data_IF_776892912374
#
_entry.id   IF_776892912374
#
_cell.length_a   1.000
_cell.length_b   1.000
_cell.length_c   1.000
_cell.angle_alpha   90.00
_cell.angle_beta   90.00
_cell.angle_gamma   90.00
#
_symmetry.space_group_name_H-M   'P 1'
#
loop_
_entity.id
_entity.type
_entity.pdbx_description
1 polymer ?
#
# COMPACT_ATOMS: atom_id res chain seq x y z
N UNK A 1 14.26 -28.54 64.99
CA UNK A 1 13.53 -27.24 64.50
C UNK A 1 14.01 -27.49 63.07
N UNK A 2 13.28 -28.40 61.91
CA UNK A 2 13.03 -28.52 60.40
C UNK A 2 12.81 -27.20 59.81
N UNK A 3 13.56 -26.55 59.05
CA UNK A 3 13.06 -25.83 58.29
C UNK A 3 12.72 -25.83 57.09
N UNK A 4 11.08 -25.63 56.86
CA UNK A 4 10.85 -26.12 55.34
C UNK A 4 10.89 -25.09 54.47
N UNK A 5 11.68 -25.34 53.51
CA UNK A 5 11.54 -24.08 52.22
C UNK A 5 10.19 -24.47 51.20
N UNK A 6 10.02 -23.52 51.39
CA UNK A 6 8.88 -23.08 50.21
C UNK A 6 9.23 -22.87 48.94
N UNK A 7 9.70 -23.73 47.67
CA UNK A 7 9.82 -22.84 46.46
C UNK A 7 8.50 -22.54 46.12
N UNK A 8 8.44 -21.42 45.63
CA UNK A 8 7.56 -20.37 44.97
C UNK A 8 8.03 -20.82 43.33
N UNK A 9 6.85 -21.49 42.49
CA UNK A 9 7.03 -21.83 41.39
C UNK A 9 6.18 -20.65 40.77
N UNK A 10 6.95 -19.45 39.96
CA UNK A 10 6.88 -18.30 39.44
C UNK A 10 6.21 -18.88 38.13
N UNK A 11 4.75 -19.26 37.32
CA UNK A 11 4.74 -19.40 36.60
C UNK A 11 4.48 -18.37 35.52
N UNK A 12 5.47 -18.04 34.73
CA UNK A 12 5.17 -16.72 33.93
C UNK A 12 4.74 -17.31 32.86
N UNK A 13 3.24 -16.98 32.65
CA UNK A 13 2.39 -17.24 31.22
C UNK A 13 3.75 -16.86 29.88
N UNK A 14 4.37 -18.33 29.10
CA UNK A 14 4.67 -17.80 27.98
C UNK A 14 3.84 -17.30 27.23
N UNK A 15 3.50 -15.99 27.32
CA UNK A 15 2.34 -15.42 25.62
C UNK A 15 3.20 -16.03 24.24
N UNK A 16 2.47 -17.31 24.22
CA UNK A 16 2.73 -17.98 23.05
C UNK A 16 1.79 -17.07 22.01
N UNK A 17 2.80 -15.72 20.96
CA UNK A 17 1.92 -15.04 19.99
C UNK A 17 1.60 -15.96 19.11
N UNK A 18 0.05 -16.47 19.11
CA UNK A 18 -0.03 -17.30 17.53
C UNK A 18 -0.39 -15.84 17.14
N UNK A 19 -0.85 -16.34 15.63
CA UNK A 19 -0.93 -15.52 14.41
C UNK A 19 -2.35 -14.59 14.88
N UNK A 20 -2.11 -13.58 14.61
CA UNK A 20 -3.89 -12.46 14.97
C UNK A 20 -3.68 -11.98 14.28
N UNK A 21 -5.25 -11.87 13.76
CA UNK A 21 -6.10 -10.70 12.69
C UNK A 21 -6.94 -9.61 14.05
N UNK A 22 -6.52 -8.55 13.49
CA UNK A 22 -7.02 -7.17 15.05
C UNK A 22 -7.65 -6.58 14.35
N UNK A 23 -9.17 -6.30 14.45
CA UNK A 23 -9.20 -4.75 13.98
C UNK A 23 -9.48 -3.60 14.85
N UNK A 24 -8.73 -2.70 14.48
CA UNK A 24 -7.79 -1.32 15.10
C UNK A 24 -9.07 -0.16 14.80
N UNK A 25 -9.17 0.76 15.80
CA UNK A 25 -9.69 2.16 14.93
C UNK A 25 -8.66 2.75 15.79
N UNK A 26 -9.08 4.03 15.16
CA UNK A 26 -7.98 5.70 15.74
C UNK A 26 -8.99 6.72 15.35
N UNK A 27 -8.83 7.75 16.45
CA UNK A 27 -9.63 9.03 16.19
C UNK A 27 -8.38 9.36 14.95
N UNK A 28 -8.72 10.01 13.95
CA UNK A 28 -8.04 10.36 13.18
C UNK A 28 -8.57 11.82 12.48
N UNK A 29 -7.89 12.97 12.68
CA UNK A 29 -8.93 14.28 11.86
C UNK A 29 -10.25 14.10 12.57
N UNK A 30 -10.61 13.98 13.31
CA UNK A 30 -11.72 14.17 14.00
C UNK A 30 -12.71 12.93 13.48
N UNK A 31 -12.57 12.31 13.04
CA UNK A 31 -13.02 10.81 12.79
C UNK A 31 -12.60 9.30 13.11
N UNK A 32 -13.12 8.46 13.28
CA UNK A 32 -12.61 7.29 13.73
C UNK A 32 -12.72 6.74 12.53
N UNK A 33 -11.24 5.82 12.34
CA UNK A 33 -10.85 5.28 10.96
C UNK A 33 -10.69 4.09 12.06
N UNK A 34 -11.06 3.17 11.00
CA UNK A 34 -10.57 1.41 10.87
C UNK A 34 -9.07 0.81 10.01
N UNK A 35 -8.55 0.11 10.82
CA UNK A 35 -7.42 -0.94 9.83
C UNK A 35 -7.63 -2.04 10.40
N UNK A 36 -7.62 -3.30 9.75
CA UNK A 36 -6.93 -4.81 10.20
C UNK A 36 -5.50 -4.79 9.70
N UNK A 37 -5.14 -5.59 11.10
CA UNK A 37 -3.95 -5.68 11.12
C UNK A 37 -3.79 -7.90 11.20
N UNK A 38 -2.97 -8.49 10.49
CA UNK A 38 -2.61 -9.40 10.34
C UNK A 38 -1.22 -9.68 10.81
N UNK A 39 -0.95 -10.29 12.05
CA UNK A 39 0.49 -10.51 12.54
C UNK A 39 0.95 -11.97 12.50
N UNK A 40 2.07 -12.15 11.80
CA UNK A 40 2.11 -13.95 12.18
C UNK A 40 2.65 -14.56 12.94
N UNK A 41 2.80 -15.33 13.24
CA UNK A 41 3.87 -16.02 14.85
C UNK A 41 5.19 -15.67 14.79
N UNK A 42 5.49 -15.47 13.19
CA UNK A 42 7.33 -14.91 13.40
C UNK A 42 7.58 -13.82 13.45
N UNK A 43 6.38 -12.50 13.30
CA UNK A 43 6.81 -11.66 14.08
C UNK A 43 6.40 -11.39 15.53
N UNK A 44 7.27 -11.89 16.27
CA UNK A 44 7.47 -11.63 17.47
C UNK A 44 8.33 -10.38 17.96
N UNK A 45 8.40 -10.22 19.66
CA UNK A 45 9.10 -8.83 20.16
C UNK A 45 10.92 -9.12 20.16
N UNK A 46 11.34 -9.94 19.09
CA UNK A 46 12.52 -10.34 19.18
C UNK A 46 12.91 -10.37 17.45
N UNK A 47 11.65 -9.90 17.09
CA UNK A 47 11.79 -10.09 14.96
C UNK A 47 11.76 -8.86 14.52
N UNK A 48 12.29 -8.26 14.04
CA UNK A 48 11.76 -7.10 13.36
C UNK A 48 11.26 -7.61 11.75
N UNK A 49 10.13 -7.08 11.90
CA UNK A 49 9.02 -7.16 10.73
C UNK A 49 8.81 -6.78 9.46
N UNK A 50 8.89 -6.65 8.24
CA UNK A 50 8.11 -5.30 7.46
C UNK A 50 7.17 -5.25 7.75
N UNK A 51 6.43 -4.25 7.61
CA UNK A 51 4.89 -3.78 7.18
C UNK A 51 4.51 -4.13 5.69
N UNK A 52 3.39 -4.45 5.35
CA UNK A 52 2.75 -4.52 4.13
C UNK A 52 1.36 -4.40 4.37
N UNK A 53 1.17 -2.79 3.55
CA UNK A 53 -0.10 -1.79 3.56
C UNK A 53 -0.51 -2.68 2.24
N UNK A 54 -1.81 -2.81 2.49
CA UNK A 54 -2.84 -3.31 1.41
C UNK A 54 -4.21 -2.69 1.14
N UNK A 55 -4.74 -1.72 0.13
CA UNK A 55 -5.76 -0.95 -0.33
C UNK A 55 -6.46 -1.39 -1.42
N UNK A 56 -7.72 -1.37 -0.98
CA UNK A 56 -8.89 -1.60 -1.20
C UNK A 56 -8.97 -0.56 -2.12
N UNK A 57 -10.19 -0.56 -3.44
CA UNK A 57 -10.85 0.03 -4.44
C UNK A 57 -11.78 0.95 -4.10
N UNK A 58 -11.86 2.06 -4.74
CA UNK A 58 -13.17 2.85 -4.22
C UNK A 58 -14.52 1.98 -4.41
N UNK A 59 -15.70 2.27 -3.45
CA UNK A 59 -16.78 1.36 -2.67
C UNK A 59 -15.73 0.05 -2.45
N UNK A 60 -14.95 0.11 -1.43
CA UNK A 60 -14.47 -1.33 -0.92
C UNK A 60 -14.52 -1.25 0.32
N UNK A 61 -14.80 -2.42 0.81
CA UNK A 61 -14.11 -2.58 2.19
C UNK A 61 -13.22 -3.13 2.72
N UNK A 62 -11.90 -3.22 3.83
CA UNK A 62 -11.13 -3.63 4.20
C UNK A 62 -11.42 -5.09 4.82
N UNK A 63 -12.58 -5.31 4.94
CA UNK A 63 -13.32 -6.95 5.71
C UNK A 63 -13.42 -7.63 4.91
N UNK A 64 -13.79 -6.72 3.41
CA UNK A 64 -13.65 -8.12 2.09
C UNK A 64 -12.58 -8.11 1.75
N UNK A 65 -11.84 -7.02 1.37
CA UNK A 65 -10.93 -6.63 0.58
C UNK A 65 -9.59 -8.04 0.81
N UNK A 66 -9.61 -8.18 2.40
CA UNK A 66 -8.27 -9.28 2.77
C UNK A 66 -9.03 -10.05 2.66
N UNK A 67 -10.52 -10.89 1.79
CA UNK A 67 -10.53 -12.17 1.51
C UNK A 67 -10.30 -12.36 0.12
N UNK A 68 -10.17 -11.56 -0.87
CA UNK A 68 -9.85 -11.38 -1.97
C UNK A 68 -8.68 -11.38 -2.57
N UNK A 69 -8.01 -10.14 -1.66
CA UNK A 69 -6.34 -10.04 -1.45
C UNK A 69 -5.49 -10.29 -0.39
N UNK A 70 -5.80 -11.60 0.12
CA UNK A 70 -5.26 -12.62 0.77
C UNK A 70 -4.17 -12.61 1.04
N UNK A 71 -3.02 -11.70 1.32
CA UNK A 71 -1.72 -12.00 1.90
C UNK A 71 -1.37 -12.14 3.18
N UNK A 72 -2.13 -13.07 3.87
CA UNK A 72 -2.00 -13.61 5.28
C UNK A 72 -0.78 -15.41 5.10
N UNK A 73 -1.14 -15.99 4.01
CA UNK A 73 -0.33 -16.50 3.57
C UNK A 73 0.89 -16.61 3.60
N UNK A 74 1.34 -15.63 2.43
CA UNK A 74 2.70 -14.85 2.12
C UNK A 74 3.07 -14.15 3.73
N UNK A 75 2.30 -13.63 4.23
CA UNK A 75 3.21 -12.73 5.44
C UNK A 75 3.18 -14.18 6.43
N UNK A 76 2.85 -15.03 6.50
CA UNK A 76 3.10 -16.24 7.65
C UNK A 76 4.67 -17.13 6.38
N UNK A 77 4.85 -16.92 6.01
CA UNK A 77 5.78 -17.90 5.06
C UNK A 77 7.03 -16.60 4.81
N UNK A 78 6.51 -15.56 5.18
CA UNK A 78 8.44 -14.17 4.72
C UNK A 78 7.96 -13.37 6.04
N UNK A 79 7.65 -13.45 7.16
CA UNK A 79 7.42 -12.61 8.13
C UNK A 79 6.94 -11.60 7.81
N UNK A 80 5.83 -11.26 7.67
CA UNK A 80 5.68 -9.60 7.82
C UNK A 80 3.99 -9.31 8.44
N UNK A 81 4.38 -7.89 8.75
CA UNK A 81 2.77 -7.60 9.12
C UNK A 81 2.11 -7.24 7.85
N UNK A 82 1.21 -8.04 7.59
CA UNK A 82 0.11 -7.12 6.77
C UNK A 82 -1.02 -6.44 7.67
N UNK A 83 -0.98 -5.31 6.54
CA UNK A 83 -2.02 -4.42 7.14
C UNK A 83 -3.45 -3.90 5.85
N UNK A 84 -4.55 -3.68 6.17
CA UNK A 84 -5.69 -3.07 5.41
C UNK A 84 -6.34 -2.30 5.64
N UNK A 85 -6.03 -0.65 5.57
CA UNK A 85 -6.83 0.23 6.21
C UNK A 85 -8.24 0.41 5.62
N UNK A 86 -8.97 1.21 6.54
CA UNK A 86 -10.39 1.27 5.56
C UNK A 86 -10.52 2.86 4.70
N UNK A 87 -10.19 2.88 3.72
CA UNK A 87 -10.84 4.31 3.08
C UNK A 87 -12.25 4.79 4.24
N UNK A 88 -11.90 6.14 4.44
CA UNK A 88 -13.12 7.18 4.79
C UNK A 88 -14.38 7.21 3.34
N UNK A 89 -15.25 7.77 4.11
CA UNK A 89 -16.36 7.79 3.14
C UNK A 89 -16.87 9.41 2.58
N UNK A 90 -15.93 9.47 1.05
CA UNK A 90 -16.79 10.11 0.19
C UNK A 90 -17.61 11.07 0.39
N UNK A 91 -17.68 12.90 1.48
CA UNK A 91 -18.61 13.34 1.59
C UNK A 91 -19.77 13.49 0.19
N UNK A 92 -18.67 13.86 -0.92
CA UNK A 92 -19.43 13.81 -2.31
C UNK A 92 -20.35 13.04 -3.38
N UNK A 93 -19.62 11.61 -2.81
CA UNK A 93 -19.79 10.13 -3.17
C UNK A 93 -20.82 9.47 -2.51
N UNK A 94 -20.35 9.64 -1.23
CA UNK A 94 -21.63 8.87 -0.21
C UNK A 94 -21.03 6.83 -0.20
N UNK A 95 -19.95 6.73 -1.05
CA UNK A 95 -18.66 5.48 -1.15
C UNK A 95 -17.94 5.57 -0.07
N UNK A 96 -17.27 4.68 0.65
CA UNK A 96 -15.65 4.44 1.00
C UNK A 96 -14.78 4.90 -0.09
N UNK A 97 -14.13 5.56 -0.01
CA UNK A 97 -13.04 6.46 -1.14
C UNK A 97 -11.27 6.64 -0.12
N UNK A 98 -10.83 6.26 -1.15
CA UNK A 98 -9.42 6.97 -0.93
C UNK A 98 -9.01 8.24 -1.93
N UNK A 99 -8.53 9.43 -1.34
CA UNK A 99 -8.00 10.37 -1.45
C UNK A 99 -9.31 10.97 -2.77
N UNK A 100 -10.46 11.47 -2.06
CA UNK A 100 -11.66 11.81 -2.12
C UNK A 100 -11.59 13.11 -3.38
N UNK A 101 -12.46 12.52 -4.45
CA UNK A 101 -12.41 13.33 -5.70
C UNK A 101 -12.11 15.02 -5.59
N UNK A 102 -12.86 15.73 -4.36
CA UNK A 102 -12.39 17.02 -4.12
C UNK A 102 -11.81 17.01 -2.85
N UNK A 103 -10.80 17.74 -2.42
CA UNK A 103 -9.76 18.33 -1.13
C UNK A 103 -10.76 18.10 0.13
N UNK A 104 -10.78 17.28 0.57
CA UNK A 104 -11.10 17.49 2.36
C UNK A 104 -10.44 17.46 3.14
N UNK A 105 -10.67 17.94 4.25
CA UNK A 105 -9.61 18.03 5.60
C UNK A 105 -9.33 16.98 6.00
N UNK A 106 -9.85 15.84 5.55
CA UNK A 106 -9.01 14.04 5.82
C UNK A 106 -7.65 13.82 4.81
N UNK A 107 -6.71 13.90 4.78
CA UNK A 107 -5.56 13.20 4.55
C UNK A 107 -5.15 11.61 4.67
N UNK A 108 -5.62 10.80 3.67
CA UNK A 108 -5.49 9.46 3.86
C UNK A 108 -3.65 9.60 4.05
N UNK A 109 -2.98 9.94 3.49
CA UNK A 109 -1.31 9.32 3.47
C UNK A 109 -1.28 9.78 5.23
N UNK A 110 -1.39 11.09 5.67
CA UNK A 110 -1.39 10.91 7.20
C UNK A 110 -1.97 10.62 7.99
N UNK A 111 -2.91 9.57 7.36
CA UNK A 111 -3.68 8.67 8.08
C UNK A 111 -2.55 6.96 8.26
N UNK A 112 -2.31 6.57 6.69
CA UNK A 112 -1.31 5.76 7.06
C UNK A 112 -0.16 6.03 7.84
N UNK A 113 0.80 7.31 7.69
CA UNK A 113 1.50 7.64 8.37
C UNK A 113 1.50 7.49 10.16
N UNK A 114 0.09 7.52 10.36
CA UNK A 114 0.05 7.48 11.96
C UNK A 114 -0.46 5.80 11.83
N UNK A 115 -0.98 4.95 11.48
CA UNK A 115 -1.08 3.84 11.45
C UNK A 115 0.29 3.53 11.83
N UNK A 116 1.44 3.81 10.52
CA UNK A 116 2.70 2.90 10.67
C UNK A 116 3.56 3.32 12.10
N UNK A 117 3.16 4.71 13.03
CA UNK A 117 4.09 4.97 14.00
C UNK A 117 2.95 4.42 15.73
N UNK A 118 1.78 4.36 15.58
CA UNK A 118 1.12 3.29 16.29
C UNK A 118 1.55 1.79 15.98
N UNK A 119 1.62 0.91 15.09
CA UNK A 119 2.14 -0.14 14.70
C UNK A 119 3.61 -0.23 15.13
N UNK A 120 4.52 0.98 15.29
CA UNK A 120 5.71 1.10 15.74
C UNK A 120 6.18 0.69 17.05
N UNK A 121 5.07 1.63 17.48
CA UNK A 121 5.03 1.71 19.31
C UNK A 121 4.52 0.14 19.95
N UNK A 122 3.55 -0.37 18.76
CA UNK A 122 3.21 -2.07 19.39
C UNK A 122 3.76 -2.98 19.29
N UNK A 123 4.40 -3.35 18.22
CA UNK A 123 5.50 -3.65 17.36
C UNK A 123 6.96 -3.84 17.08
N UNK A 124 7.84 -4.63 16.81
CA UNK A 124 8.50 -4.50 16.44
C UNK A 124 9.25 -4.31 14.88
N UNK A 125 8.35 -3.25 14.27
CA UNK A 125 8.83 -2.90 13.27
C UNK A 125 9.99 -2.59 12.70
N UNK A 126 10.32 -3.14 11.25
CA UNK A 126 11.56 -2.82 10.87
C UNK A 126 10.86 -1.60 9.46
N UNK A 127 11.51 -0.44 10.44
CA UNK A 127 11.76 0.36 9.52
C UNK A 127 11.63 1.01 8.26
N UNK A 128 12.73 0.71 7.66
CA UNK A 128 13.34 0.42 6.35
C UNK A 128 12.59 -0.58 5.40
N UNK A 129 11.84 -1.49 5.57
CA UNK A 129 11.16 -2.33 5.07
C UNK A 129 9.72 -2.08 4.97
N UNK A 130 8.69 -0.85 5.14
CA UNK A 130 7.71 -0.34 4.81
C UNK A 130 6.85 -0.65 3.36
N UNK A 131 6.11 -1.27 2.99
CA UNK A 131 5.43 -1.65 1.48
C UNK A 131 4.00 -1.16 1.64
N UNK A 132 3.53 -0.47 -0.06
CA UNK A 132 2.33 -0.60 -0.08
C UNK A 132 1.82 -1.00 -1.31
N UNK A 133 0.63 -1.65 -1.06
CA UNK A 133 0.22 -2.17 -2.22
C UNK A 133 -1.42 -1.57 -2.55
N UNK A 134 -1.96 -1.52 -3.62
CA UNK A 134 -3.49 -1.21 -4.09
C UNK A 134 -3.91 -1.77 -5.08
N UNK A 135 -5.52 -1.86 -5.06
CA UNK A 135 -5.93 -2.04 -6.36
C UNK A 135 -6.83 -1.04 -6.60
N UNK A 136 -7.05 -0.29 -7.72
CA UNK A 136 -8.09 0.59 -8.54
C UNK A 136 -8.08 1.85 -7.73
N UNK A 137 -8.42 2.94 -6.95
CA UNK A 137 -8.11 4.17 -6.24
C UNK A 137 -7.34 4.08 -5.44
N UNK A 138 -7.01 2.44 -4.97
CA UNK A 138 -5.85 2.03 -3.84
C UNK A 138 -4.77 2.28 -3.98
N UNK A 139 -4.64 1.78 -5.59
CA UNK A 139 -3.11 2.08 -6.44
C UNK A 139 -2.66 3.68 -6.76
N UNK A 140 -3.96 4.14 -6.80
CA UNK A 140 -4.01 5.86 -6.73
C UNK A 140 -3.35 6.22 -5.47
N UNK A 141 -3.48 5.61 -4.30
CA UNK A 141 -3.14 6.11 -3.09
C UNK A 141 -1.82 5.34 -2.64
N UNK A 142 -1.65 4.39 -3.32
CA UNK A 142 -0.11 3.77 -3.66
C UNK A 142 1.22 5.05 -4.22
N UNK A 143 0.71 5.74 -5.59
CA UNK A 143 1.71 6.45 -5.85
C UNK A 143 1.79 7.71 -5.14
N UNK A 144 0.63 8.11 -4.29
CA UNK A 144 0.58 8.93 -3.49
C UNK A 144 1.21 9.16 -2.43
N UNK A 145 1.46 8.13 -1.68
CA UNK A 145 2.48 7.56 -0.62
C UNK A 145 4.02 7.50 -1.20
N UNK A 146 4.05 7.05 -2.47
CA UNK A 146 4.98 7.52 -3.29
C UNK A 146 5.78 8.21 -3.23
N UNK A 147 4.68 9.62 -3.67
CA UNK A 147 5.39 10.94 -3.95
C UNK A 147 5.54 11.53 -2.50
N UNK A 148 4.58 11.35 -1.66
CA UNK A 148 4.53 12.18 -0.21
C UNK A 148 5.40 11.70 1.06
N UNK A 149 5.07 10.17 0.94
CA UNK A 149 5.77 9.87 2.59
C UNK A 149 6.83 8.87 1.81
N UNK A 150 7.57 8.58 1.02
CA UNK A 150 8.37 7.65 0.76
C UNK A 150 10.08 7.55 1.74
N UNK A 151 10.12 9.11 2.45
CA UNK A 151 10.54 9.01 3.54
C UNK A 151 10.59 7.64 4.00
N UNK A 152 8.83 6.99 4.06
CA UNK A 152 8.56 5.88 5.11
C UNK A 152 8.80 4.28 4.36
N UNK A 153 8.24 4.90 3.57
CA UNK A 153 7.87 3.90 2.44
C UNK A 153 9.08 3.12 1.03
N UNK A 154 9.63 2.41 1.25
CA UNK A 154 10.59 1.77 0.68
C UNK A 154 10.47 1.04 -0.55
N UNK A 155 8.84 0.76 -1.02
CA UNK A 155 8.69 0.67 -2.01
C UNK A 155 7.14 -0.33 -2.59
N UNK A 156 6.41 0.55 -3.77
CA UNK A 156 4.98 0.25 -3.63
C UNK A 156 4.23 -0.31 -4.83
N UNK A 157 3.29 -0.69 -4.91
CA UNK A 157 2.70 -1.70 -5.72
C UNK A 157 1.22 -0.94 -6.23
N UNK A 158 0.99 -1.28 -7.62
CA UNK A 158 -0.50 -0.33 -8.40
C UNK A 158 -0.91 -1.28 -9.38
N UNK A 159 -1.80 -1.29 -8.85
CA UNK A 159 -3.18 -2.41 -9.95
C UNK A 159 -4.05 -1.85 -10.21
N UNK A 160 -4.07 -1.64 -11.60
CA UNK A 160 -5.38 -1.05 -12.28
C UNK A 160 -6.22 -0.04 -11.72
N UNK A 161 -4.54 0.44 -11.46
CA UNK A 161 -4.73 2.52 -10.92
C UNK A 161 -3.78 3.08 -11.49
N UNK A 162 -4.33 4.76 -11.92
CA UNK A 162 -3.11 5.56 -12.98
C UNK A 162 -2.77 6.35 -11.74
N UNK A 163 -1.54 7.20 -12.08
CA UNK A 163 -0.98 7.77 -10.80
C UNK A 163 -1.44 9.44 -11.36
N UNK A 164 -2.16 9.97 -10.74
CA UNK A 164 -2.65 11.53 -10.69
C UNK A 164 -1.42 12.44 -11.60
N UNK A 165 -1.83 13.08 -12.50
CA UNK A 165 -0.93 13.86 -12.92
C UNK A 165 -0.77 15.27 -11.99
N UNK A 166 0.68 15.89 -12.34
CA UNK A 166 0.77 17.20 -11.60
C UNK A 166 -0.05 17.96 -11.63
N UNK A 167 -0.89 18.37 -12.85
CA UNK A 167 -1.71 19.07 -13.02
C UNK A 167 -2.49 19.08 -11.94
N UNK A 168 -3.30 17.75 -11.79
CA UNK A 168 -4.88 17.42 -11.11
C UNK A 168 -4.13 17.44 -9.81
N UNK A 169 -3.04 17.11 -9.36
CA UNK A 169 -2.02 17.26 -8.01
C UNK A 169 -2.29 19.00 -7.46
N UNK A 170 -1.37 19.83 -8.15
CA UNK A 170 -1.35 21.04 -7.99
C UNK A 170 -2.55 22.04 -8.24
N UNK A 171 -3.43 21.80 -8.70
CA UNK A 171 -4.59 22.42 -8.83
C UNK A 171 -5.87 22.39 -8.62
N UNK A 172 -6.26 21.06 -8.39
CA UNK A 172 -7.47 20.46 -7.71
C UNK A 172 -6.72 20.42 -6.27
N UNK A 173 -5.87 19.71 -5.52
CA UNK A 173 -5.70 18.98 -4.73
C UNK A 173 -4.54 19.75 -4.17
N UNK A 174 -4.11 20.97 -4.34
CA UNK A 174 -2.89 21.75 -3.77
C UNK A 174 -1.85 21.32 -3.34
N UNK A 175 -1.36 19.81 -3.58
CA UNK A 175 -0.38 18.73 -3.00
C UNK A 175 1.03 19.38 -3.70
N UNK A 176 1.24 20.12 -4.72
CA UNK A 176 2.60 19.95 -5.50
C UNK A 176 2.89 19.05 -6.33
N UNK A 177 3.78 18.71 -6.97
CA UNK A 177 4.47 18.03 -7.94
C UNK A 177 5.32 17.10 -7.12
N UNK A 178 5.32 15.97 -7.77
CA UNK A 178 5.52 14.48 -6.95
C UNK A 178 7.08 14.36 -7.11
N UNK A 179 7.45 14.78 -6.08
CA UNK A 179 8.92 14.90 -5.92
C UNK A 179 9.25 14.31 -4.57
N UNK A 180 9.85 12.71 -4.69
CA UNK A 180 10.08 11.95 -3.71
C UNK A 180 11.19 12.01 -3.44
N UNK A 181 11.77 11.84 -1.78
CA UNK A 181 12.85 12.47 -1.46
C UNK A 181 14.28 11.16 -1.84
N UNK A 182 13.54 10.28 -2.07
CA UNK A 182 14.76 9.30 -2.35
C UNK A 182 14.24 8.49 -3.34
N UNK A 183 14.82 7.83 -4.43
CA UNK A 183 14.84 6.68 -5.29
C UNK A 183 13.80 5.47 -4.78
N UNK A 184 12.83 5.25 -4.70
CA UNK A 184 11.78 4.24 -4.60
C UNK A 184 11.37 3.10 -5.62
N UNK A 185 11.32 2.19 -5.33
CA UNK A 185 10.77 0.68 -6.44
C UNK A 185 9.58 0.76 -6.31
N UNK A 186 9.28 0.64 -7.50
CA UNK A 186 7.55 0.38 -7.81
C UNK A 186 7.71 -0.54 -8.65
N UNK A 187 6.26 -1.10 -8.73
CA UNK A 187 5.36 -2.26 -9.49
C UNK A 187 4.36 -1.44 -9.88
N UNK A 188 4.16 -1.41 -11.32
CA UNK A 188 2.84 -1.03 -12.26
C UNK A 188 2.48 -2.25 -12.83
N UNK A 189 0.89 -2.84 -12.48
CA UNK A 189 0.56 -3.81 -13.00
C UNK A 189 -1.45 -3.60 -13.89
N UNK A 190 -0.64 -2.94 -15.03
CA UNK A 190 -2.45 -2.23 -16.16
C UNK A 190 -2.58 -3.38 -16.25
N UNK A 191 -4.01 -2.84 -17.38
CA UNK A 191 -4.75 -3.58 -18.02
C UNK A 191 -4.37 -2.79 -19.67
N UNK A 192 -4.19 -3.69 -20.58
CA UNK A 192 -3.73 -2.54 -21.84
C UNK A 192 -4.93 -2.49 -22.37
N UNK A 193 -5.90 -2.77 -22.12
CA UNK A 193 -7.48 -2.32 -22.64
C UNK A 193 -8.17 -2.28 -21.88
N UNK A 194 -8.18 -1.69 -20.56
CA UNK A 194 -8.47 -1.34 -19.12
C UNK A 194 -9.38 0.14 -19.64
N UNK A 195 -10.86 0.25 -19.68
CA UNK A 195 -11.65 1.39 -19.84
C UNK A 195 -11.66 2.39 -18.91
N UNK A 196 -11.53 1.72 -17.73
CA UNK A 196 -12.16 2.49 -16.88
C UNK A 196 -11.12 4.26 -16.77
N UNK A 197 -12.04 5.43 -16.56
CA UNK A 197 -10.80 6.22 -16.64
C UNK A 197 -10.16 6.60 -15.74
N UNK A 198 -9.69 6.00 -14.30
CA UNK A 198 -9.31 6.05 -13.27
C UNK A 198 -7.90 5.27 -13.50
N UNK A 199 -8.12 4.70 -14.25
CA UNK A 199 -6.83 2.81 -14.63
C UNK A 199 -6.57 3.03 -16.15
N UNK A 200 -6.94 3.43 -17.37
CA UNK A 200 -6.62 3.60 -18.35
C UNK A 200 -5.49 3.50 -18.74
N UNK A 201 -4.96 2.58 -19.55
CA UNK A 201 -3.35 2.18 -20.17
C UNK A 201 -2.90 3.53 -20.58
N UNK A 202 -3.76 4.24 -21.09
CA UNK A 202 -2.73 5.74 -22.07
C UNK A 202 -3.21 7.21 -21.42
N UNK A 203 -3.90 6.95 -20.05
CA UNK A 203 -3.84 8.08 -19.38
C UNK A 203 -5.75 8.79 -19.32
N UNK A 204 -5.52 10.06 -18.73
CA UNK A 204 -6.84 10.19 -18.92
C UNK A 204 -6.94 12.27 -19.18
N UNK A 205 -7.38 12.87 -19.81
CA UNK A 205 -7.12 14.23 -19.73
C UNK A 205 -8.60 14.31 -19.88
N UNK A 206 -9.58 15.63 -19.83
CA UNK A 206 -10.23 16.88 -19.57
C UNK A 206 -9.99 17.59 -20.73
N UNK A 207 -10.28 17.66 -21.85
CA UNK A 207 -9.80 18.75 -22.78
C UNK A 207 -8.62 18.67 -22.87
N UNK A 208 -7.70 20.17 -22.37
CA UNK A 208 -6.31 19.74 -22.56
C UNK A 208 -5.72 19.81 -21.16
N UNK A 209 -6.65 19.56 -19.93
CA UNK A 209 -6.01 19.31 -18.98
C UNK A 209 -5.70 17.79 -18.19
N UNK A 210 -4.71 17.13 -18.06
CA UNK A 210 -3.94 15.92 -17.98
C UNK A 210 -4.90 15.78 -16.71
N UNK A 211 -5.14 14.55 -16.32
CA UNK A 211 -5.89 13.99 -14.98
C UNK A 211 -5.55 13.01 -14.40
N UNK A 212 -4.70 12.04 -15.15
CA UNK A 212 -4.12 10.64 -14.48
C UNK A 212 -2.95 10.65 -16.16
N UNK A 213 -1.85 9.64 -15.69
CA UNK A 213 -0.84 9.59 -16.36
C UNK A 213 -1.09 7.70 -17.20
N UNK A 214 -0.51 8.29 -18.35
CA UNK A 214 -0.73 7.04 -19.33
C UNK A 214 0.49 5.83 -18.40
N UNK A 215 0.48 4.66 -18.48
CA UNK A 215 0.97 3.46 -18.08
C UNK A 215 2.73 3.90 -18.48
N UNK A 216 2.63 4.37 -19.71
CA UNK A 216 3.87 4.69 -20.31
C UNK A 216 4.64 5.88 -19.66
N UNK A 217 4.49 6.90 -19.38
CA UNK A 217 4.65 7.91 -18.55
C UNK A 217 4.90 7.64 -17.54
N UNK A 218 4.22 7.00 -16.53
CA UNK A 218 4.25 6.72 -15.40
C UNK A 218 5.43 5.61 -15.42
N UNK A 219 5.69 4.85 -15.99
CA UNK A 219 6.81 4.10 -16.31
C UNK A 219 8.01 5.27 -16.53
N UNK A 220 7.89 6.16 -17.49
CA UNK A 220 9.25 6.75 -17.51
C UNK A 220 9.53 7.47 -16.76
N UNK A 221 8.28 8.03 -16.00
CA UNK A 221 8.41 9.28 -14.52
C UNK A 221 9.64 8.61 -13.48
N UNK A 222 8.92 7.47 -13.24
CA UNK A 222 9.92 6.42 -12.29
C UNK A 222 10.91 6.18 -12.54
N UNK A 223 11.34 5.39 -13.81
CA UNK A 223 12.64 4.85 -14.68
C UNK A 223 13.64 5.65 -14.42
N UNK A 224 12.95 7.34 -14.62
CA UNK A 224 14.06 8.30 -14.74
C UNK A 224 14.38 8.86 -12.76
N UNK A 225 13.39 9.06 -12.20
CA UNK A 225 12.60 9.29 -11.22
C UNK A 225 14.35 8.33 -9.99
N UNK A 226 14.35 7.57 -10.32
CA UNK A 226 15.22 5.96 -9.71
C UNK A 226 16.31 5.86 -10.53
N UNK A 227 17.16 6.50 -11.24
CA UNK A 227 18.02 6.66 -12.14
C UNK A 227 18.33 5.37 -12.91
N UNK A 228 16.98 4.64 -13.25
CA UNK A 228 17.36 3.44 -13.73
C UNK A 228 18.17 3.44 -15.34
N UNK A 229 17.91 1.50 -15.67
CA UNK A 229 18.58 1.98 -17.68
C UNK A 229 17.05 2.44 -17.99
N UNK A 230 17.42 3.01 -19.38
CA UNK A 230 16.82 4.00 -20.20
C UNK A 230 15.27 3.11 -20.85
N UNK A 231 16.31 1.66 -20.83
CA UNK A 231 15.15 0.80 -21.69
C UNK A 231 15.23 -0.59 -20.86
N UNK A 232 13.85 -0.82 -20.87
CA UNK A 232 13.61 -2.01 -19.90
C UNK A 232 14.13 -3.34 -20.48
N UNK A 233 14.67 -4.36 -19.64
CA UNK A 233 14.22 -6.29 -20.27
C UNK A 233 12.77 -6.43 -20.15
N UNK A 234 12.52 -6.77 -21.47
CA UNK A 234 11.23 -6.98 -22.04
C UNK A 234 11.33 -8.73 -21.53
N UNK A 235 10.00 -9.32 -21.06
CA UNK A 235 10.01 -10.87 -21.39
C UNK A 235 8.54 -10.89 -20.80
N UNK A 236 8.32 -12.35 -21.64
CA UNK A 236 6.15 -12.76 -21.31
C UNK A 236 6.54 -13.50 -20.22
N UNK A 237 5.96 -13.56 -19.23
CA UNK A 237 5.41 -14.38 -18.48
C UNK A 237 4.51 -15.69 -18.69
N UNK A 238 5.26 -16.60 -18.50
CA UNK A 238 4.37 -18.21 -18.27
C UNK A 238 2.81 -17.78 -18.44
N UNK A 239 1.83 -18.64 -19.84
CA UNK A 239 0.57 -17.87 -19.73
C UNK A 239 0.00 -19.40 -18.19
N UNK A 240 -0.46 -19.78 -17.19
CA UNK A 240 -1.05 -20.90 -16.83
C UNK A 240 -2.38 -20.77 -16.83
N UNK A 241 -2.88 -19.87 -17.54
CA UNK A 241 -4.59 -19.95 -17.51
C UNK A 241 -4.99 -19.62 -19.33
N UNK A 242 -4.19 -20.32 -20.57
CA UNK A 242 -3.97 -20.38 -21.54
C UNK A 242 -5.45 -20.38 -22.41
N UNK A 243 -6.75 -20.24 -21.67
CA UNK A 243 -7.82 -19.99 -22.02
C UNK A 243 -8.96 -19.11 -21.03
N UNK A 244 -8.39 -18.36 -20.80
CA UNK A 244 -8.66 -17.03 -20.10
C UNK A 244 -8.58 -15.61 -21.04
N UNK A 245 -8.32 -15.83 -22.21
CA UNK A 245 -7.55 -14.64 -22.95
C UNK A 245 -6.62 -13.14 -22.80
N UNK A 246 -6.31 -13.66 -21.52
CA UNK A 246 -5.05 -12.59 -21.05
C UNK A 246 -3.68 -13.48 -21.51
N UNK A 247 -2.79 -12.27 -21.39
CA UNK A 247 -1.03 -12.69 -21.37
C UNK A 247 -0.76 -11.40 -20.75
N UNK A 248 0.62 -11.69 -20.17
CA UNK A 248 1.32 -10.80 -19.40
C UNK A 248 2.77 -10.84 -19.92
N UNK A 249 3.26 -9.24 -20.04
CA UNK A 249 4.18 -8.63 -20.79
C UNK A 249 4.83 -7.96 -19.29
N UNK A 250 6.19 -8.77 -18.87
CA UNK A 250 6.89 -7.82 -17.92
C UNK A 250 7.79 -7.50 -18.66
N UNK A 251 8.16 -5.74 -18.11
CA UNK A 251 8.90 -4.81 -18.38
C UNK A 251 9.32 -4.77 -16.97
N UNK A 252 11.36 -4.73 -16.89
CA UNK A 252 12.16 -3.90 -15.98
C UNK A 252 12.74 -3.55 -15.96
N UNK A 253 12.95 -2.47 -15.89
CA UNK A 253 14.28 -1.26 -15.52
C UNK A 253 15.05 -1.63 -14.28
N UNK A 254 16.48 -1.95 -15.11
CA UNK A 254 17.48 -2.52 -13.96
C UNK A 254 18.46 -0.93 -13.56
N UNK A 255 19.58 -1.18 -12.82
CA UNK A 255 20.35 -0.82 -12.30
C UNK A 255 19.96 0.74 -11.94
N UNK A 256 18.96 0.89 -11.19
CA UNK A 256 18.54 2.06 -10.38
C UNK A 256 19.26 2.24 -9.56
N UNK A 257 19.14 3.38 -8.41
CA UNK A 257 19.69 3.46 -7.33
C UNK A 257 18.95 3.05 -6.07
#
# INVERSE_FOLDING_TARGET
>A
MKRKSFFILIFTPLLCLAQQQITNTMLFDGILREYIVYVPQGCDANTFCPLLFSFHGGGGYASDFIQVNDMRPLADTANFIAVYPQGSIDPNGGTTSWIHKAPTDHDDIFFIEAIIDELALEYNIDINRIYACGYSEGAILSYELGCRLNSKISAFAAVSGSMLDDYYRNDIYGWGTCEPVHPTAMMLIPGTIDQNPHSTYEGLSFGEMPLYMSANDITTFWSNYNNTDSSPVINNVEDISPNDGSTVERKRWLNGD
#
